data_IF_302970425481
#
_entry.id   IF_302970425481
#
_cell.length_a   1.000
_cell.length_b   1.000
_cell.length_c   1.000
_cell.angle_alpha   90.00
_cell.angle_beta   90.00
_cell.angle_gamma   90.00
#
_symmetry.space_group_name_H-M   'P 1'
#
loop_
_entity.id
_entity.type
_entity.pdbx_description
1 polymer ?
#
# COMPACT_ATOMS: atom_id res chain seq x y z
N UNK A 1 -2.27 1.78 13.23
CA UNK A 1 -1.66 1.09 11.60
C UNK A 1 -1.77 2.65 11.31
N UNK A 2 -2.63 3.35 11.59
CA UNK A 2 -2.99 5.26 10.74
C UNK A 2 -1.11 5.83 11.13
N UNK A 3 -1.06 6.07 12.55
CA UNK A 3 -0.23 6.71 13.39
C UNK A 3 1.23 6.04 12.74
N UNK A 4 1.54 5.02 12.32
CA UNK A 4 2.43 4.40 11.84
C UNK A 4 3.10 5.23 10.01
N UNK A 5 1.77 4.82 9.60
CA UNK A 5 2.10 5.33 8.40
C UNK A 5 1.95 6.95 8.04
N UNK A 6 1.39 7.58 8.93
CA UNK A 6 1.58 8.95 8.64
C UNK A 6 3.04 9.66 9.32
N UNK A 7 3.84 8.85 10.25
CA UNK A 7 4.85 8.52 10.65
C UNK A 7 5.80 9.15 9.88
N UNK A 8 5.68 7.59 9.22
CA UNK A 8 6.71 7.13 8.07
C UNK A 8 6.63 8.37 6.63
N UNK A 9 5.28 8.39 6.76
CA UNK A 9 5.17 9.36 5.50
C UNK A 9 5.65 10.93 5.38
N UNK A 10 5.56 11.70 6.84
CA UNK A 10 6.07 12.44 7.37
C UNK A 10 7.94 12.35 6.90
N UNK A 11 8.28 11.93 7.69
CA UNK A 11 9.94 11.50 7.72
C UNK A 11 9.87 11.56 6.51
N UNK A 12 9.74 10.43 5.69
CA UNK A 12 9.95 10.05 4.24
C UNK A 12 9.80 11.23 3.45
N UNK A 13 9.16 12.11 3.69
CA UNK A 13 8.59 13.48 2.42
C UNK A 13 10.12 14.15 3.11
N UNK A 14 9.94 14.94 4.40
CA UNK A 14 11.41 15.62 5.02
C UNK A 14 12.72 15.11 4.46
N UNK A 15 12.86 13.67 4.41
CA UNK A 15 14.18 13.20 4.04
C UNK A 15 14.46 13.56 2.53
N UNK A 16 12.93 13.93 1.49
CA UNK A 16 13.10 13.72 0.14
C UNK A 16 13.47 12.26 -0.39
N UNK A 17 13.12 11.22 0.82
CA UNK A 17 12.91 9.81 -0.35
C UNK A 17 11.87 9.36 -0.54
N UNK A 18 11.68 8.78 -1.47
CA UNK A 18 10.78 8.17 -2.70
C UNK A 18 9.83 6.61 -1.68
N UNK A 19 8.81 6.87 -1.34
CA UNK A 19 8.09 5.64 -1.26
C UNK A 19 6.51 5.88 -2.30
N UNK A 20 5.85 4.87 -2.45
CA UNK A 20 4.96 4.18 -2.90
C UNK A 20 3.72 3.17 -2.00
N UNK A 21 2.80 3.47 -1.76
CA UNK A 21 1.18 2.45 -1.40
C UNK A 21 1.83 1.53 -2.45
N UNK A 22 2.31 0.28 -1.99
CA UNK A 22 2.15 -1.59 -2.86
C UNK A 22 1.20 -2.49 -2.41
N UNK A 23 1.08 -3.27 -2.91
CA UNK A 23 0.59 -4.55 -2.64
C UNK A 23 -1.16 -4.40 -1.66
N UNK A 24 -1.50 -5.11 -0.77
CA UNK A 24 -2.41 -4.74 -0.20
C UNK A 24 -2.94 -3.17 -0.10
N UNK A 25 -2.08 -2.60 0.33
CA UNK A 25 -2.09 -0.99 1.06
C UNK A 25 -2.73 -0.70 -0.27
N UNK A 26 -2.00 -0.51 -1.58
CA UNK A 26 -2.29 -0.03 -3.04
C UNK A 26 -3.56 -0.46 -3.19
N UNK A 27 -4.25 -1.86 -2.97
CA UNK A 27 -5.28 -2.03 -3.54
C UNK A 27 -6.29 -1.84 -2.60
N UNK A 28 -5.77 -1.43 -0.90
CA UNK A 28 -7.02 -0.83 -0.44
C UNK A 28 -7.25 0.53 -0.60
N UNK A 29 -5.84 1.56 -1.07
CA UNK A 29 -6.37 2.19 -1.97
C UNK A 29 -7.16 2.99 -3.01
N UNK A 30 -7.16 1.76 -3.87
CA UNK A 30 -7.69 1.28 -5.14
C UNK A 30 -9.27 0.95 -5.06
N UNK A 31 -9.58 0.21 -3.70
CA UNK A 31 -10.93 -0.55 -3.86
C UNK A 31 -11.73 0.37 -2.23
N UNK A 32 -11.28 1.44 -1.38
CA UNK A 32 -11.32 1.81 -0.42
C UNK A 32 -11.25 2.92 0.37
N UNK A 33 -10.34 3.79 -0.23
CA UNK A 33 -9.37 4.57 -0.20
C UNK A 33 -8.94 4.68 1.46
N UNK A 34 -8.22 3.57 1.77
CA UNK A 34 -7.78 3.12 2.73
C UNK A 34 -7.73 1.56 2.66
N UNK A 35 -7.29 0.70 3.90
CA UNK A 35 -6.83 -0.68 4.10
C UNK A 35 -7.97 -1.49 3.43
N UNK A 36 -7.98 -2.72 3.07
CA UNK A 36 -8.84 -3.79 2.58
C UNK A 36 -9.53 -3.80 3.79
N UNK A 37 -10.74 -4.11 4.18
CA UNK A 37 -11.63 -4.27 5.46
C UNK A 37 -11.26 -5.29 5.93
N UNK A 38 -10.67 -6.68 5.67
CA UNK A 38 -10.17 -8.06 6.05
C UNK A 38 -8.54 -7.90 5.73
N UNK A 39 -7.90 -7.04 5.59
CA UNK A 39 -6.20 -6.99 5.62
C UNK A 39 -5.95 -6.61 6.77
N UNK A 40 -4.70 -6.62 7.22
CA UNK A 40 -4.22 -6.50 8.88
C UNK A 40 -2.69 -5.88 8.82
N UNK A 41 -2.88 -5.38 7.95
CA UNK A 41 -0.81 -4.66 7.37
C UNK A 41 -0.94 -3.94 6.52
N UNK A 42 0.16 -2.71 6.43
CA UNK A 42 0.16 -1.66 5.72
C UNK A 42 1.45 -2.24 4.93
N UNK A 43 1.67 -1.78 3.21
CA UNK A 43 2.65 -2.44 2.53
C UNK A 43 3.20 -0.79 1.30
N UNK A 44 4.22 -0.42 1.93
CA UNK A 44 4.62 0.23 1.12
C UNK A 44 6.31 -0.57 0.28
N UNK A 45 6.91 0.76 -0.99
CA UNK A 45 8.11 0.12 -1.87
C UNK A 45 8.93 0.75 -1.60
N UNK A 46 10.11 0.73 -1.19
CA UNK A 46 11.14 1.97 -1.62
C UNK A 46 12.40 1.84 -3.13
N UNK A 47 13.04 2.54 -3.15
CA UNK A 47 13.78 2.30 -4.26
C UNK A 47 15.13 1.89 -3.33
N UNK A 48 15.33 0.52 -3.60
CA UNK A 48 16.71 -0.54 -3.34
C UNK A 48 18.10 0.54 -2.94
N UNK A 49 18.24 1.40 -3.71
CA UNK A 49 19.35 2.44 -3.63
C UNK A 49 18.81 3.54 -2.32
N UNK A 50 18.23 3.23 -1.75
CA UNK A 50 17.85 4.31 -0.85
C UNK A 50 17.93 3.60 0.80
N UNK A 51 18.05 2.52 0.41
CA UNK A 51 18.24 1.64 1.70
C UNK A 51 18.60 2.39 3.28
N UNK A 52 20.31 2.79 2.54
CA UNK A 52 21.32 3.22 3.74
C UNK A 52 20.17 4.26 4.63
N UNK A 53 19.86 5.37 3.94
CA UNK A 53 18.72 6.69 3.87
C UNK A 53 17.81 6.27 4.92
N UNK A 54 16.69 5.53 4.33
CA UNK A 54 15.85 5.07 4.81
C UNK A 54 15.90 4.52 6.16
N UNK A 55 16.93 3.71 6.15
CA UNK A 55 17.51 3.40 7.67
C UNK A 55 17.95 4.07 8.67
N UNK A 56 18.71 4.82 8.32
CA UNK A 56 19.11 6.63 9.06
C UNK A 56 18.30 6.99 9.42
N UNK A 57 17.23 7.26 8.58
CA UNK A 57 15.87 8.39 8.84
C UNK A 57 14.62 7.58 9.93
N UNK A 58 14.68 6.30 9.38
CA UNK A 58 13.74 5.46 10.17
C UNK A 58 14.33 5.34 11.80
N UNK A 59 15.31 4.53 12.02
CA UNK A 59 16.58 4.71 13.17
C UNK A 59 15.66 5.69 14.00
N UNK A 60 16.00 7.05 13.76
CA UNK A 60 15.68 8.38 14.09
C UNK A 60 14.43 8.68 14.78
N UNK A 61 13.48 7.38 14.75
CA UNK A 61 12.24 7.57 14.98
C UNK A 61 11.93 6.77 16.85
N UNK A 62 13.18 6.75 16.97
CA UNK A 62 13.60 5.58 18.72
C UNK A 62 13.26 6.48 19.27
N UNK A 63 12.73 6.00 20.43
CA UNK A 63 12.18 5.16 21.16
C UNK A 63 10.79 4.47 20.75
N UNK A 64 10.08 5.69 19.81
CA UNK A 64 8.67 5.76 19.56
C UNK A 64 8.27 4.71 18.67
N UNK A 65 9.17 4.91 17.43
CA UNK A 65 8.73 3.82 16.19
C UNK A 65 10.36 2.53 16.64
N UNK A 66 9.91 1.50 15.97
CA UNK A 66 11.21 0.47 16.14
C UNK A 66 11.41 0.10 14.81
N UNK A 67 12.48 -0.06 13.71
CA UNK A 67 12.44 -0.66 12.57
C UNK A 67 13.05 -1.60 13.06
N UNK A 68 13.11 -3.14 12.30
CA UNK A 68 12.98 -4.45 12.19
C UNK A 68 13.71 -4.40 10.68
N UNK A 69 15.03 -4.59 10.32
CA UNK A 69 15.48 -5.16 9.22
C UNK A 69 16.27 -6.41 9.04
N UNK A 70 16.10 -7.40 9.90
CA UNK A 70 17.16 -8.19 9.99
C UNK A 70 16.40 -9.23 9.04
N UNK A 71 15.18 -9.29 8.79
CA UNK A 71 14.59 -10.65 7.23
C UNK A 71 14.96 -9.57 6.08
N UNK A 72 16.74 -8.72 5.74
CA UNK A 72 16.82 -8.73 4.52
C UNK A 72 16.23 -7.40 3.71
N UNK A 73 15.32 -8.14 2.90
CA UNK A 73 14.16 -7.13 1.54
C UNK A 73 13.39 -6.74 2.36
N UNK A 74 12.87 -7.01 3.04
CA UNK A 74 11.77 -6.74 3.53
C UNK A 74 11.61 -6.28 5.23
N UNK A 75 11.60 -5.07 5.62
CA UNK A 75 11.44 -4.21 6.56
C UNK A 75 10.50 -4.50 7.49
N UNK A 76 10.30 -4.05 8.42
CA UNK A 76 9.22 -4.21 9.52
C UNK A 76 9.42 -2.63 10.07
N UNK A 77 8.47 -1.74 10.10
CA UNK A 77 8.17 -0.58 10.95
C UNK A 77 6.94 -0.65 11.79
N UNK A 78 7.09 -0.38 13.25
CA UNK A 78 6.42 -0.80 13.99
C UNK A 78 6.50 0.61 15.42
N UNK A 79 4.94 1.01 15.83
CA UNK A 79 4.64 1.50 17.28
C UNK A 79 5.80 0.77 18.50
N UNK A 80 6.62 1.20 18.83
CA UNK A 80 6.45 0.58 20.41
C UNK A 80 5.95 0.49 21.35
N UNK A 81 4.81 0.74 21.27
CA UNK A 81 3.25 0.16 21.58
C UNK A 81 2.73 -0.55 20.74
N UNK A 82 3.18 -1.15 19.72
CA UNK A 82 2.25 -2.46 19.25
C UNK A 82 2.64 -3.90 20.36
N UNK A 83 1.41 -4.49 20.01
CA UNK A 83 1.39 -6.04 20.67
C UNK A 83 2.50 -7.01 20.38
N UNK A 84 3.11 -7.36 21.20
CA UNK A 84 4.54 -8.78 20.79
C UNK A 84 3.65 -9.79 19.98
N UNK A 85 4.34 -10.71 19.16
CA UNK A 85 4.05 -11.88 18.61
C UNK A 85 4.40 -12.60 18.92
N UNK A 86 4.37 -13.58 19.88
CA UNK A 86 4.84 -14.73 20.08
C UNK A 86 6.46 -14.46 20.39
N UNK A 87 7.44 -15.03 19.68
CA UNK A 87 9.11 -15.48 19.64
C UNK A 87 9.82 -14.30 18.85
N UNK A 88 8.94 -13.24 17.63
CA UNK A 88 9.81 -12.45 17.25
C UNK A 88 9.70 -11.06 17.63
N UNK A 89 10.82 -10.75 17.04
CA UNK A 89 10.96 -8.81 17.49
C UNK A 89 10.13 -8.27 16.80
N UNK A 90 9.60 -8.10 15.80
CA UNK A 90 8.59 -6.82 16.09
C UNK A 90 7.25 -7.30 16.54
N UNK A 91 6.64 -6.31 16.44
CA UNK A 91 5.11 -6.21 16.94
C UNK A 91 3.99 -5.90 16.05
N UNK A 92 2.66 -6.24 16.14
CA UNK A 92 1.52 -5.92 15.20
C UNK A 92 0.46 -4.90 16.38
N UNK A 93 0.17 -4.10 15.25
CA UNK A 93 0.25 -3.42 13.81
C UNK A 93 1.99 -3.27 13.38
N UNK A 94 2.54 -3.16 12.66
CA UNK A 94 3.48 -2.89 11.76
C UNK A 94 2.91 -2.32 10.19
N UNK A 95 4.10 -2.00 9.88
CA UNK A 95 3.79 -1.51 8.34
C UNK A 95 5.14 -2.37 7.80
N UNK A 96 5.23 -2.97 6.53
CA UNK A 96 6.21 -3.63 5.68
C UNK A 96 6.63 -2.73 4.79
N UNK A 97 7.87 -2.61 4.81
CA UNK A 97 8.48 -2.15 3.72
C UNK A 97 9.64 -2.66 3.16
N UNK A 98 8.83 -2.73 1.37
CA UNK A 98 9.75 -3.86 0.62
C UNK A 98 10.54 -2.56 -0.03
N UNK A 99 11.58 -3.38 -1.08
CA UNK A 99 12.65 -2.44 -2.23
C UNK A 99 11.93 -2.89 -3.50
N UNK A 100 12.70 -1.69 -4.45
CA UNK A 100 12.79 -2.35 -5.99
C UNK A 100 13.98 -2.07 -6.50
N UNK A 101 14.24 -2.49 -7.11
CA UNK A 101 15.26 -2.33 -7.88
C UNK A 101 15.28 -1.70 -9.53
N UNK A 102 15.72 -1.28 -10.23
CA UNK A 102 15.13 -0.81 -11.64
C UNK A 102 16.17 -1.04 -12.30
N UNK A 103 15.60 -0.97 -14.14
CA UNK A 103 16.73 -0.32 -15.09
C UNK A 103 15.99 0.97 -15.88
N UNK A 104 15.92 1.03 -16.88
CA UNK A 104 15.55 1.96 -17.68
C UNK A 104 14.18 2.01 -17.80
N UNK A 105 13.61 0.78 -17.95
CA UNK A 105 12.10 0.72 -18.47
C UNK A 105 11.52 -0.16 -17.44
N UNK A 106 11.76 -0.51 -16.63
CA UNK A 106 11.46 -1.50 -15.41
C UNK A 106 12.01 -1.32 -14.11
N UNK A 107 10.65 -1.72 -13.13
CA UNK A 107 11.10 -1.60 -11.83
C UNK A 107 10.85 -2.83 -11.44
N UNK A 108 11.07 -3.96 -10.55
CA UNK A 108 10.96 -5.03 -9.96
C UNK A 108 11.49 -5.19 -8.70
N UNK A 109 10.47 -6.10 -7.95
CA UNK A 109 10.90 -6.30 -5.93
C UNK A 109 12.61 -6.59 -5.93
N UNK A 110 13.11 -6.25 -5.05
CA UNK A 110 14.76 -6.73 -4.78
C UNK A 110 14.76 -8.03 -3.87
N UNK A 111 13.38 -8.92 -3.37
CA UNK A 111 13.31 -9.51 -2.68
C UNK A 111 14.07 -10.72 -3.58
N UNK A 112 14.68 -11.74 -2.94
CA UNK A 112 15.61 -13.13 -3.57
C UNK A 112 14.66 -13.95 -3.70
N UNK A 113 13.43 -13.79 -4.08
CA UNK A 113 12.15 -14.89 -4.55
C UNK A 113 12.11 -15.14 -6.17
N UNK A 114 11.41 -15.95 -6.29
CA UNK A 114 11.87 -16.82 -7.63
C UNK A 114 11.35 -16.05 -8.92
N UNK A 115 9.68 -15.53 -8.09
CA UNK A 115 8.60 -15.10 -8.77
C UNK A 115 8.98 -13.54 -8.49
N UNK A 116 9.86 -12.29 -9.59
CA UNK A 116 9.77 -10.76 -9.02
C UNK A 116 8.33 -10.64 -9.78
N UNK A 117 7.85 -9.79 -9.26
CA UNK A 117 6.78 -8.58 -10.02
C UNK A 117 7.67 -7.74 -10.68
N UNK A 118 7.25 -7.40 -11.85
CA UNK A 118 8.15 -6.55 -12.78
C UNK A 118 6.91 -5.68 -13.10
N UNK A 119 7.26 -4.20 -12.72
CA UNK A 119 6.43 -3.00 -13.37
C UNK A 119 7.09 -2.17 -14.53
N UNK A 120 6.31 -2.25 -15.64
CA UNK A 120 6.74 -0.91 -16.62
C UNK A 120 6.89 0.67 -15.61
N UNK A 121 8.16 1.21 -15.91
CA UNK A 121 7.94 2.66 -15.62
C UNK A 121 7.09 3.62 -15.48
N UNK A 122 6.98 3.13 -16.96
CA UNK A 122 5.62 4.19 -17.75
C UNK A 122 4.39 4.04 -16.53
N UNK A 123 4.20 2.98 -16.10
CA UNK A 123 2.93 2.50 -15.30
C UNK A 123 2.97 3.33 -13.97
N UNK A 124 4.07 3.27 -13.70
CA UNK A 124 4.61 3.33 -12.08
C UNK A 124 4.69 4.96 -11.82
N UNK A 125 5.65 5.85 -12.68
CA UNK A 125 6.08 7.06 -12.79
C UNK A 125 6.01 7.86 -13.83
N UNK A 126 5.59 9.27 -13.29
CA UNK A 126 5.73 9.97 -12.25
C UNK A 126 4.87 9.71 -11.52
N UNK A 127 5.14 9.29 -10.03
CA UNK A 127 4.32 8.81 -8.88
C UNK A 127 2.69 10.00 -8.60
N UNK A 128 1.13 9.44 -8.37
CA UNK A 128 0.34 10.34 -8.26
C UNK A 128 -0.20 10.27 -6.50
N UNK A 129 -0.40 10.85 -6.21
CA UNK A 129 -1.39 11.11 -4.96
C UNK A 129 -2.80 10.40 -4.74
N UNK A 130 -2.45 9.08 -4.04
CA UNK A 130 -4.00 8.97 -4.01
C UNK A 130 -4.84 8.25 -2.38
N UNK A 131 -5.71 8.66 -2.03
CA UNK A 131 -6.91 8.61 -0.73
C UNK A 131 -6.12 7.35 -0.41
N UNK A 132 -5.50 7.31 0.89
CA UNK A 132 -5.55 5.89 1.46
C UNK A 132 -5.39 6.40 3.64
N UNK A 133 -6.39 5.85 3.89
CA UNK A 133 -6.64 6.44 5.70
C UNK A 133 -6.20 7.34 5.87
N UNK A 134 -7.82 8.68 5.19
CA UNK A 134 -7.48 9.65 5.56
C UNK A 134 -6.68 10.81 5.14
N UNK A 135 -5.27 10.05 4.46
CA UNK A 135 -4.37 11.00 3.95
C UNK A 135 -4.81 10.58 1.83
N UNK A 136 -3.31 11.35 1.36
CA UNK A 136 -2.98 11.58 0.19
C UNK A 136 -1.85 10.77 0.34
N UNK A 137 -1.32 9.81 -0.56
CA UNK A 137 -0.16 9.01 -0.25
C UNK A 137 0.57 8.38 -1.84
N UNK A 138 1.78 8.76 -2.28
CA UNK A 138 1.95 8.43 -3.31
C UNK A 138 1.93 7.48 -3.88
N UNK A 139 1.68 6.81 -4.72
CA UNK A 139 1.02 5.95 -5.75
C UNK A 139 1.36 5.43 -7.18
N UNK A 140 1.38 4.57 -8.13
CA UNK A 140 1.86 4.15 -9.40
C UNK A 140 0.78 5.28 -9.98
N UNK A 141 1.08 5.92 -10.76
CA UNK A 141 0.61 6.38 -12.02
C UNK A 141 -0.86 6.55 -12.72
N UNK A 142 -0.43 4.82 -12.95
CA UNK A 142 -1.23 4.14 -13.74
C UNK A 142 -1.12 2.58 -12.51
N UNK A 143 -2.40 3.37 -11.49
CA UNK A 143 -2.37 2.29 -10.39
C UNK A 143 -3.47 0.72 -10.96
N UNK A 144 -4.29 1.35 -11.72
CA UNK A 144 -4.89 -0.26 -13.11
C UNK A 144 -4.11 -1.28 -13.12
N UNK A 145 -3.60 -0.64 -13.48
CA UNK A 145 -2.29 -1.29 -14.45
C UNK A 145 -1.31 -2.38 -13.94
N UNK A 146 -0.88 -1.26 -12.55
CA UNK A 146 -0.21 -1.91 -11.88
C UNK A 146 -1.02 -3.13 -11.11
N UNK A 147 -1.94 -2.92 -10.70
CA UNK A 147 -2.32 -3.74 -9.93
C UNK A 147 -3.29 -4.83 -10.27
N UNK A 148 -3.44 -4.98 -11.89
CA UNK A 148 -3.57 -5.52 -12.38
C UNK A 148 -3.02 -6.78 -12.93
N UNK A 149 -1.64 -6.95 -12.66
CA UNK A 149 -0.69 -7.69 -13.08
C UNK A 149 -0.49 -8.72 -11.85
N UNK A 150 -0.80 -8.26 -11.01
CA UNK A 150 -1.23 -9.14 -9.13
C UNK A 150 -2.39 -10.02 -8.55
N UNK A 151 -3.36 -8.79 -8.62
CA UNK A 151 -4.97 -8.92 -8.87
C UNK A 151 -5.77 -8.96 -9.30
N UNK A 152 -6.51 -10.15 -9.67
CA UNK A 152 -8.15 -10.08 -10.17
C UNK A 152 -9.00 -8.94 -9.98
N UNK A 153 -8.87 -7.48 -10.22
CA UNK A 153 -9.76 -6.55 -9.38
C UNK A 153 -11.10 -6.74 -9.75
N UNK A 154 -11.70 -7.51 -9.97
CA UNK A 154 -13.46 -7.75 -10.07
C UNK A 154 -13.64 -8.80 -8.84
N UNK A 155 -12.36 -9.44 -8.36
CA UNK A 155 -12.43 -10.67 -7.08
C UNK A 155 -11.68 -10.25 -5.82
N UNK A 156 -12.35 -10.16 -4.53
CA UNK A 156 -12.00 -9.74 -3.62
C UNK A 156 -11.83 -10.87 -2.45
N UNK A 157 -10.31 -11.16 -2.50
CA UNK A 157 -9.88 -12.45 -1.66
C UNK A 157 -8.97 -11.79 -0.30
N UNK A 158 -9.23 -12.92 0.34
CA UNK A 158 -8.67 -12.61 1.59
C UNK A 158 -7.24 -12.77 2.03
N UNK A 159 -6.51 -12.50 2.21
CA UNK A 159 -4.71 -12.73 2.08
C UNK A 159 -4.49 -14.12 2.79
N UNK A 160 -3.45 -14.70 2.40
CA UNK A 160 -3.08 -15.78 3.12
C UNK A 160 -2.25 -16.00 4.49
N UNK A 161 -2.31 -14.97 4.63
CA UNK A 161 -1.52 -14.62 5.85
C UNK A 161 -2.06 -13.64 6.73
N UNK A 162 -1.40 -13.99 8.46
CA UNK A 162 -2.33 -13.33 9.07
C UNK A 162 -1.24 -12.91 9.92
N UNK A 163 -1.08 -11.72 9.62
CA UNK A 163 0.19 -10.57 10.23
C UNK A 163 -0.08 -10.23 11.84
N UNK A 164 -1.07 -10.01 12.16
CA UNK A 164 -1.32 -10.25 13.86
C UNK A 164 -0.44 -11.24 14.65
N UNK A 165 -0.21 -12.91 13.66
CA UNK A 165 -0.08 -14.02 14.51
C UNK A 165 1.30 -14.03 13.88
N UNK A 166 1.38 -13.80 12.63
CA UNK A 166 2.82 -14.22 12.07
C UNK A 166 2.67 -15.43 11.08
N UNK A 167 1.13 -16.08 10.81
CA UNK A 167 1.21 -17.54 10.40
C UNK A 167 0.80 -17.23 9.09
N UNK A 168 0.80 -18.61 8.13
CA UNK A 168 -0.46 -18.90 7.03
C UNK A 168 -1.95 -19.32 7.38
N UNK A 169 -2.86 -19.35 6.63
CA UNK A 169 -3.93 -19.01 6.71
C UNK A 169 -4.21 -20.52 5.64
N UNK A 170 -4.91 -21.29 6.65
CA UNK A 170 -5.07 -22.63 6.39
C UNK A 170 -6.29 -22.53 4.49
N UNK A 171 -7.32 -21.60 4.48
CA UNK A 171 -7.87 -21.30 3.39
C UNK A 171 -8.08 -20.08 3.42
N UNK A 172 -8.15 -19.93 2.03
CA UNK A 172 -8.28 -18.31 1.16
C UNK A 172 -10.08 -18.46 0.93
N UNK A 173 -10.42 -17.05 0.72
CA UNK A 173 -11.62 -17.29 0.72
C UNK A 173 -11.67 -16.02 -0.19
N UNK A 174 -12.60 -16.42 -1.34
CA UNK A 174 -12.93 -15.36 -2.66
C UNK A 174 -14.72 -15.11 -2.69
N UNK A 175 -14.91 -13.82 -3.39
CA UNK A 175 -15.87 -13.65 -3.84
C UNK A 175 -16.40 -12.84 -4.90
N UNK A 176 -17.12 -12.96 -5.89
CA UNK A 176 -17.02 -10.92 -6.40
C UNK A 176 -17.26 -10.37 -5.70
N UNK A 177 -16.46 -9.14 -5.75
CA UNK A 177 -16.45 -7.98 -5.35
C UNK A 177 -17.87 -7.14 -4.53
N UNK A 178 -18.44 -7.44 -5.87
CA UNK A 178 -20.26 -7.00 -6.17
C UNK A 178 -21.10 -7.15 -5.09
N UNK A 179 -20.72 -8.48 -4.36
CA UNK A 179 -21.61 -8.86 -3.46
C UNK A 179 -20.86 -8.45 -1.78
N UNK A 180 -20.02 -7.57 -1.68
CA UNK A 180 -19.57 -6.91 -0.65
C UNK A 180 -19.91 -5.32 -0.42
N UNK A 181 -19.92 -4.99 -1.62
CA UNK A 181 -20.32 -3.41 -1.77
C UNK A 181 -21.76 -2.68 -0.93
N UNK A 182 -22.23 -4.09 -0.21
CA UNK A 182 -23.43 -3.48 0.87
C UNK A 182 -22.84 -4.17 2.14
N UNK A 183 -22.08 -4.38 2.41
CA UNK A 183 -21.00 -4.46 3.36
C UNK A 183 -20.50 -3.40 3.84
N UNK A 184 -19.47 -3.42 2.72
CA UNK A 184 -17.91 -2.27 2.83
C UNK A 184 -18.20 -1.05 1.66
N UNK A 185 -17.55 -0.08 2.29
CA UNK A 185 -17.86 1.12 0.81
C UNK A 185 -16.75 0.84 0.02
N UNK A 186 -17.16 1.20 -0.67
CA UNK A 186 -16.47 1.05 -2.34
C UNK A 186 -16.33 1.83 -3.12
N UNK A 187 -15.04 2.38 -3.28
CA UNK A 187 -14.93 3.51 -4.55
C UNK A 187 -15.31 3.14 -6.03
N UNK A 188 -16.23 3.82 -6.36
CA UNK A 188 -17.17 4.20 -7.32
C UNK A 188 -15.86 5.43 -7.99
N UNK A 189 -15.60 5.76 -9.52
CA UNK A 189 -15.11 5.78 -10.41
C UNK A 189 -15.95 6.60 -11.82
N UNK A 190 -15.66 7.55 -11.89
CA UNK A 190 -15.97 8.23 -13.25
C UNK A 190 -15.37 9.53 -13.78
N UNK A 191 -15.20 9.54 -15.26
CA UNK A 191 -14.36 10.32 -15.81
C UNK A 191 -14.61 12.14 -15.41
N UNK A 192 -13.54 12.77 -14.69
CA UNK A 192 -13.83 14.04 -14.38
C UNK A 192 -14.47 14.63 -15.93
N UNK A 193 -15.21 15.22 -15.70
CA UNK A 193 -15.91 16.27 -16.34
C UNK A 193 -15.16 17.60 -16.59
N UNK A 194 -14.48 17.88 -18.15
CA UNK A 194 -14.41 19.28 -18.48
C UNK A 194 -13.03 19.16 -19.69
N UNK A 195 -12.67 18.01 -20.01
CA UNK A 195 -11.40 18.22 -21.31
C UNK A 195 -9.98 17.62 -20.63
N UNK A 196 -9.78 18.42 -19.13
CA UNK A 196 -8.33 18.18 -18.70
C UNK A 196 -7.75 16.83 -18.47
N UNK A 197 -8.81 16.06 -18.46
CA UNK A 197 -8.62 14.71 -18.26
C UNK A 197 -8.40 14.30 -16.23
N UNK A 198 -9.28 13.30 -16.12
CA UNK A 198 -8.90 13.46 -14.85
C UNK A 198 -9.94 12.06 -13.91
N UNK A 199 -10.11 11.08 -12.84
CA UNK A 199 -11.07 10.40 -11.91
C UNK A 199 -11.61 11.00 -10.88
N UNK A 200 -12.82 11.27 -10.92
CA UNK A 200 -13.45 10.97 -9.85
C UNK A 200 -13.87 10.14 -8.78
N UNK A 201 -13.52 9.92 -7.96
CA UNK A 201 -13.47 8.82 -7.15
C UNK A 201 -14.39 8.50 -5.91
N UNK A 202 -15.39 7.78 -5.83
CA UNK A 202 -16.04 8.26 -4.84
C UNK A 202 -16.32 7.21 -3.98
N UNK A 203 -16.05 7.03 -2.66
CA UNK A 203 -16.20 6.13 -1.66
C UNK A 203 -17.70 5.56 -1.13
N UNK A 204 -18.45 4.77 -1.76
CA UNK A 204 -19.94 4.26 -1.38
C UNK A 204 -20.31 3.45 -0.67
N UNK A 205 -21.27 3.20 0.02
CA UNK A 205 -21.98 2.82 1.14
C UNK A 205 -23.34 2.69 0.71
N UNK A 206 -24.33 1.66 -0.12
CA UNK A 206 -25.77 1.61 0.14
C UNK A 206 -25.97 2.52 -0.62
N UNK A 207 -25.21 2.99 -1.35
CA UNK A 207 -26.29 4.48 -2.62
C UNK A 207 -25.47 5.57 -1.82
N UNK A 208 -25.07 5.40 -0.31
CA UNK A 208 -24.43 7.12 0.03
C UNK A 208 -23.17 7.09 -0.32
N UNK A 209 -22.60 8.60 -0.61
CA UNK A 209 -21.25 8.97 -0.97
C UNK A 209 -20.99 9.06 0.58
N UNK A 210 -19.51 8.62 1.05
CA UNK A 210 -18.79 8.60 2.12
C UNK A 210 -17.64 9.64 2.29
N UNK A 211 -17.28 9.77 1.15
CA UNK A 211 -15.91 10.94 0.58
C UNK A 211 -16.10 11.20 -1.00
N UNK A 212 -14.97 11.71 -1.27
CA UNK A 212 -14.39 11.77 -2.96
C UNK A 212 -13.70 12.54 -2.81
N UNK A 213 -12.96 12.26 -3.85
CA UNK A 213 -11.51 12.77 -4.63
C UNK A 213 -11.66 13.15 -5.76
N UNK A 214 -11.41 14.17 -6.65
CA UNK A 214 -10.74 14.45 -8.06
C UNK A 214 -9.17 14.36 -8.19
N UNK A 215 -8.81 13.42 -9.14
CA UNK A 215 -7.56 13.05 -9.18
C UNK A 215 -7.71 13.62 -10.53
N UNK A 216 -6.80 14.69 -10.67
CA UNK A 216 -5.92 15.17 -12.14
C UNK A 216 -4.95 14.61 -12.52
N UNK A 217 -5.03 14.57 -14.01
CA UNK A 217 -4.15 13.78 -15.15
C UNK A 217 -4.50 11.80 -14.73
N UNK A 218 -5.12 11.44 -13.48
CA UNK A 218 -5.40 10.12 -13.54
C UNK A 218 -6.60 9.35 -14.38
N UNK A 219 -5.91 9.10 -15.10
CA UNK A 219 -7.37 7.73 -16.09
C UNK A 219 -8.00 7.24 -14.99
N UNK A 220 -9.66 6.84 -15.38
CA UNK A 220 -10.32 5.87 -15.01
C UNK A 220 -9.98 4.83 -15.96
#
# INVERSE_FOLDING_TARGET
MQEIVATFSIVMTNASLTFFLYMGSLLGSWRHHGIVPWDDDLDVVVPSLQKDAVAHVLNGLKPHFLLDATQGDRWKLFSARSHAIGRIIWKWPYMDIFFFDENRTHIWESSRQRDKLIFNKEYVFPLSERPFIDMMLPAPRNTKAVLSTTYNLSVCESGWYDHSKEMGRSKLKSVPCEQLQQVFPFVRRQAAVGGHGGCNESLVLNGNVLAWVVLSGVQC
#
